data_IF_600196658232
#
_entry.id   IF_600196658232
#
_cell.length_a   1.000
_cell.length_b   1.000
_cell.length_c   1.000
_cell.angle_alpha   90.00
_cell.angle_beta   90.00
_cell.angle_gamma   90.00
#
_symmetry.space_group_name_H-M   'P 1'
#
loop_
_entity.id
_entity.type
_entity.pdbx_description
1 polymer ?
#
# COMPACT_ATOMS: atom_id res chain seq x y z
N UNK A 1 -25.53 -35.00 14.23
CA UNK A 1 -26.06 -33.85 13.23
C UNK A 1 -24.29 -33.24 13.53
N UNK A 2 -23.37 -33.17 12.84
CA UNK A 2 -21.78 -32.79 12.68
C UNK A 2 -21.99 -31.23 13.00
N UNK A 3 -21.22 -30.76 13.75
CA UNK A 3 -20.78 -29.05 13.55
C UNK A 3 -19.52 -29.45 13.03
N UNK A 4 -20.11 -28.91 11.55
CA UNK A 4 -19.03 -28.73 10.58
C UNK A 4 -17.96 -27.59 10.72
N UNK A 5 -17.32 -27.85 10.87
CA UNK A 5 -16.17 -26.69 11.87
C UNK A 5 -16.27 -25.48 10.56
N UNK A 6 -16.69 -24.48 11.43
CA UNK A 6 -16.88 -22.73 10.50
C UNK A 6 -15.37 -22.27 9.88
N UNK A 7 -14.65 -22.81 10.48
CA UNK A 7 -12.94 -22.93 10.30
C UNK A 7 -12.93 -23.38 8.61
N UNK A 8 -13.76 -24.56 8.15
CA UNK A 8 -13.92 -25.16 6.42
C UNK A 8 -14.19 -24.15 5.79
N UNK A 9 -15.30 -23.45 5.79
CA UNK A 9 -15.54 -22.20 5.43
C UNK A 9 -14.60 -20.77 5.18
N UNK A 10 -13.90 -20.58 5.85
CA UNK A 10 -12.58 -20.05 5.93
C UNK A 10 -11.45 -20.48 5.31
N UNK A 11 -11.27 -21.61 5.32
CA UNK A 11 -9.93 -22.25 4.49
C UNK A 11 -9.89 -21.96 3.32
N UNK A 12 -10.90 -21.61 2.24
CA UNK A 12 -11.03 -20.80 0.55
C UNK A 12 -10.68 -19.31 0.29
N UNK A 13 -10.50 -18.49 1.26
CA UNK A 13 -9.90 -17.16 1.44
C UNK A 13 -8.49 -17.09 2.04
N UNK A 14 -7.78 -17.07 1.75
CA UNK A 14 -6.44 -16.42 1.50
C UNK A 14 -6.79 -15.69 0.47
N UNK A 15 -7.19 -14.53 1.25
CA UNK A 15 -7.30 -13.32 0.25
C UNK A 15 -5.76 -13.13 0.00
N UNK A 16 -4.61 -13.45 -1.52
CA UNK A 16 -4.30 -13.50 -2.19
C UNK A 16 -3.95 -11.45 -2.77
N UNK A 17 -3.71 -10.52 -1.62
CA UNK A 17 -3.36 -9.29 -1.74
C UNK A 17 -3.07 -8.82 -2.91
N UNK A 18 -3.63 -8.21 -4.01
CA UNK A 18 -3.58 -7.63 -5.26
C UNK A 18 -2.42 -6.40 -5.43
N UNK A 19 -2.06 -6.17 -5.97
CA UNK A 19 -1.47 -5.05 -6.46
C UNK A 19 -2.46 -3.98 -6.37
N UNK A 20 -3.33 -4.03 -6.61
CA UNK A 20 -4.51 -3.05 -6.46
C UNK A 20 -4.75 -2.89 -5.09
N UNK A 21 -4.61 -3.48 -3.94
CA UNK A 21 -5.09 -3.54 -2.72
C UNK A 21 -3.64 -2.62 -1.98
N UNK A 22 -2.57 -2.65 -2.45
CA UNK A 22 -1.55 -2.32 -2.33
C UNK A 22 -1.43 -0.80 -2.70
N UNK A 23 -1.38 -0.51 -3.83
CA UNK A 23 -1.51 0.28 -4.41
C UNK A 23 -3.06 1.51 -3.30
N UNK A 24 -4.10 1.07 -3.49
CA UNK A 24 -4.90 1.52 -2.72
C UNK A 24 -4.77 2.09 -1.01
N UNK A 25 -3.90 0.98 -0.17
CA UNK A 25 -3.19 1.23 1.16
C UNK A 25 -2.46 2.21 1.18
N UNK A 26 -0.85 2.30 0.14
CA UNK A 26 -0.41 3.76 0.02
C UNK A 26 -1.01 4.44 -0.52
N UNK A 27 -1.97 4.57 -1.24
CA UNK A 27 -2.61 6.09 -1.48
C UNK A 27 -3.83 6.69 -0.30
N UNK A 28 -4.42 5.65 0.47
CA UNK A 28 -5.08 6.08 1.37
C UNK A 28 -3.59 6.89 2.77
N UNK A 29 -2.54 6.37 3.10
CA UNK A 29 -1.74 6.52 4.02
C UNK A 29 -1.22 7.53 3.52
N UNK A 30 -1.09 8.45 2.64
CA UNK A 30 -0.20 9.37 1.87
C UNK A 30 -0.88 10.61 1.85
N UNK A 31 -2.67 10.36 1.29
CA UNK A 31 -3.35 11.36 1.51
C UNK A 31 -3.52 11.65 2.74
N UNK A 32 -3.68 10.79 3.93
CA UNK A 32 -3.41 11.00 5.26
C UNK A 32 -2.92 12.05 5.91
N UNK A 33 -1.52 11.85 5.27
CA UNK A 33 -0.50 12.36 5.64
C UNK A 33 -0.01 13.83 5.17
N UNK A 34 0.50 13.63 3.67
CA UNK A 34 0.25 14.59 3.31
C UNK A 34 -1.06 16.09 3.15
N UNK A 35 -2.00 15.73 3.19
CA UNK A 35 -3.61 16.38 3.53
C UNK A 35 -3.71 16.59 1.94
N UNK A 36 -2.84 16.08 0.70
CA UNK A 36 -3.45 16.04 -0.85
C UNK A 36 -3.60 15.07 -1.55
N UNK A 37 -4.79 15.88 -2.12
CA UNK A 37 -5.82 14.32 -2.66
C UNK A 37 -4.99 14.34 -4.29
N UNK A 38 -4.03 14.89 -4.62
CA UNK A 38 -3.38 14.90 -5.70
C UNK A 38 -1.95 14.09 -5.91
N UNK A 39 -2.25 12.98 -5.68
CA UNK A 39 -1.19 11.71 -5.30
C UNK A 39 -1.55 10.87 -6.03
N UNK A 40 -1.01 10.62 -7.29
CA UNK A 40 -1.17 9.00 -7.89
C UNK A 40 0.16 8.24 -7.74
N UNK A 41 -0.42 7.24 -7.36
CA UNK A 41 0.57 5.53 -6.91
C UNK A 41 0.31 4.49 -7.69
N UNK A 42 0.97 4.14 -8.34
CA UNK A 42 1.76 2.78 -9.15
C UNK A 42 2.20 1.91 -9.00
N UNK A 43 1.84 0.65 -9.13
CA UNK A 43 2.17 -0.54 -8.23
C UNK A 43 2.72 -0.93 -9.27
N UNK A 44 4.02 -2.00 -9.53
CA UNK A 44 4.51 -2.82 -10.40
C UNK A 44 5.26 -3.96 -9.18
N UNK A 45 5.15 -5.69 -10.28
CA UNK A 45 5.84 -6.70 -9.29
C UNK A 45 5.45 -6.99 -8.47
N UNK A 46 3.79 -6.69 -7.90
CA UNK A 46 3.63 -7.04 -6.69
C UNK A 46 4.09 -6.55 -5.15
N UNK A 47 4.01 -5.13 -5.63
CA UNK A 47 4.31 -4.38 -4.61
C UNK A 47 6.00 -3.82 -4.73
N UNK A 48 6.57 -4.54 -5.14
CA UNK A 48 8.51 -4.50 -5.48
C UNK A 48 8.53 -3.13 -6.13
N UNK A 49 7.85 -2.66 -6.97
CA UNK A 49 8.02 -1.04 -7.47
C UNK A 49 6.75 -0.10 -7.35
N UNK A 50 6.72 0.74 -6.14
CA UNK A 50 6.25 2.15 -6.18
C UNK A 50 6.78 3.20 -7.01
N UNK A 51 5.29 3.74 -7.35
CA UNK A 51 5.98 5.04 -8.51
C UNK A 51 4.56 6.01 -7.38
N UNK A 52 4.97 7.08 -7.12
CA UNK A 52 4.13 8.29 -6.61
C UNK A 52 4.60 8.79 -6.92
N UNK A 53 3.61 9.97 -8.36
CA UNK A 53 3.93 11.10 -8.38
C UNK A 53 3.13 12.07 -7.89
N UNK A 54 3.78 13.35 -7.34
CA UNK A 54 4.01 14.63 -6.69
C UNK A 54 4.22 15.67 -7.25
N UNK A 55 3.17 16.92 -6.86
CA UNK A 55 3.45 18.08 -7.78
C UNK A 55 4.11 19.13 -7.12
N UNK A 56 5.48 18.78 -6.56
CA UNK A 56 6.33 19.87 -6.48
C UNK A 56 7.45 19.29 -5.14
N UNK A 57 8.65 19.76 -4.78
CA UNK A 57 9.81 18.80 -4.02
C UNK A 57 9.28 19.04 -2.69
N UNK A 58 8.54 19.96 -2.34
CA UNK A 58 8.03 19.88 -0.36
C UNK A 58 7.20 18.53 -0.71
N UNK A 59 6.19 17.69 -0.97
CA UNK A 59 5.57 16.43 -1.34
C UNK A 59 6.31 15.54 -1.64
N UNK A 60 7.58 15.76 -2.01
CA UNK A 60 8.56 14.49 -2.53
C UNK A 60 8.83 14.11 -1.59
N UNK A 61 9.60 15.23 -0.81
CA UNK A 61 10.39 15.47 0.36
C UNK A 61 9.48 14.34 2.06
N UNK A 62 8.41 15.14 1.75
CA UNK A 62 7.10 14.51 2.48
C UNK A 62 7.15 13.06 2.80
N UNK A 63 6.54 12.68 1.32
CA UNK A 63 6.71 10.92 0.72
C UNK A 63 7.88 10.14 1.21
N UNK A 64 8.96 11.21 0.82
CA UNK A 64 10.38 9.92 1.47
C UNK A 64 10.61 10.10 2.67
N UNK A 65 10.29 11.14 3.53
CA UNK A 65 10.56 11.08 4.94
C UNK A 65 9.29 9.76 5.60
N UNK A 66 8.19 10.08 4.87
CA UNK A 66 7.26 8.85 5.35
C UNK A 66 7.51 7.32 4.87
N UNK A 67 8.54 7.05 4.18
CA UNK A 67 8.93 5.72 3.54
C UNK A 67 8.16 4.66 4.24
N UNK A 68 9.84 4.71 5.71
CA UNK A 68 9.43 4.09 6.53
C UNK A 68 8.52 3.59 7.54
N UNK A 69 7.61 4.64 7.84
CA UNK A 69 6.08 4.50 8.45
C UNK A 69 4.89 3.80 7.50
N UNK A 70 5.30 4.17 5.85
CA UNK A 70 4.41 3.45 4.82
C UNK A 70 4.84 1.94 5.18
N UNK A 71 5.59 1.72 4.81
CA UNK A 71 6.47 0.33 5.18
C UNK A 71 5.46 -0.74 6.04
N UNK A 72 5.91 -0.14 7.34
CA UNK A 72 5.06 -0.58 8.38
C UNK A 72 3.70 -0.63 8.76
N UNK A 73 3.41 0.23 7.88
CA UNK A 73 1.91 0.16 7.73
C UNK A 73 1.39 -1.00 7.09
N UNK A 74 1.88 -0.82 5.80
CA UNK A 74 1.07 -1.69 4.60
C UNK A 74 1.98 -3.19 5.40
N UNK A 75 2.84 -4.01 6.22
CA UNK A 75 3.41 -4.89 6.91
C UNK A 75 1.90 -5.16 7.72
N UNK A 76 1.64 -4.58 8.58
CA UNK A 76 0.81 -4.43 9.92
C UNK A 76 -0.80 -4.69 9.19
N UNK A 77 -1.21 -4.33 8.07
CA UNK A 77 -2.54 -3.90 7.51
C UNK A 77 -2.67 -5.01 6.14
N UNK A 78 -1.48 -5.11 5.78
CA UNK A 78 -2.03 -6.26 4.47
C UNK A 78 -1.18 -7.52 4.82
N UNK A 79 0.35 -7.50 5.96
CA UNK A 79 1.09 -8.61 5.61
C UNK A 79 1.61 -8.93 4.85
N UNK A 80 2.03 -7.81 3.90
CA UNK A 80 3.33 -8.22 2.95
C UNK A 80 4.46 -6.84 3.04
N UNK A 81 5.45 -7.36 2.61
CA UNK A 81 6.65 -6.24 2.34
C UNK A 81 7.02 -5.49 1.09
N UNK A 82 6.73 -4.33 0.98
CA UNK A 82 6.23 -3.06 0.01
C UNK A 82 8.11 -3.36 -0.46
N UNK A 83 8.36 -2.81 -1.82
CA UNK A 83 9.97 -2.75 -2.39
C UNK A 83 10.37 -1.11 -2.71
N UNK A 84 10.81 -0.70 -3.26
CA UNK A 84 11.29 1.05 -3.82
C UNK A 84 10.29 1.56 -3.66
N UNK A 85 10.19 2.41 -2.92
CA UNK A 85 9.12 3.88 -3.53
C UNK A 85 10.11 4.61 -4.21
N UNK A 86 10.18 4.83 -5.89
CA UNK A 86 10.45 5.91 -6.31
C UNK A 86 9.01 7.23 -6.43
N UNK A 87 9.79 8.60 -6.15
CA UNK A 87 8.92 9.83 -5.87
C UNK A 87 9.62 10.41 -7.63
N UNK A 88 8.47 10.81 -8.61
CA UNK A 88 8.66 11.39 -9.68
C UNK A 88 8.05 12.68 -9.32
N UNK A 89 8.94 13.46 -9.69
CA UNK A 89 7.84 14.86 -9.69
C UNK A 89 7.59 15.04 -10.94
N UNK A 90 5.83 15.96 -11.31
CA UNK A 90 5.36 16.38 -12.66
C UNK A 90 5.08 17.58 -12.48
#
# INVERSE_FOLDING_TARGET
MSFQAISDLFQGQADVVGESDIQFAIERFLRAYTRNDALYCSVQNMGKVIRVRVHGPALALQVILLERDLRFTIKQELGCDIGSIRVMLE
#
